data_IF_951852714966
#
_entry.id   IF_951852714966
#
_cell.length_a   1.000
_cell.length_b   1.000
_cell.length_c   1.000
_cell.angle_alpha   90.00
_cell.angle_beta   90.00
_cell.angle_gamma   90.00
#
_symmetry.space_group_name_H-M   'P 1'
#
loop_
_entity.id
_entity.type
_entity.pdbx_description
1 polymer ?
#
# COMPACT_ATOMS: atom_id res chain seq x y z
N UNK A 1 -30.43 -8.98 -15.65
CA UNK A 1 -29.39 -8.58 -15.27
C UNK A 1 -28.45 -8.30 -13.79
N UNK A 2 -28.07 -9.14 -13.32
CA UNK A 2 -27.52 -9.25 -12.04
C UNK A 2 -26.44 -9.87 -11.94
N UNK A 3 -24.90 -9.57 -12.65
CA UNK A 3 -23.65 -10.05 -11.87
C UNK A 3 -22.80 -8.58 -11.64
N UNK A 4 -22.85 -8.73 -10.27
CA UNK A 4 -20.69 -8.81 -10.01
C UNK A 4 -20.48 -7.29 -9.71
N UNK A 5 -20.68 -6.09 -8.93
CA UNK A 5 -19.84 -5.60 -8.45
C UNK A 5 -19.28 -6.33 -6.73
N UNK A 6 -19.67 -7.23 -6.53
CA UNK A 6 -18.49 -8.37 -5.43
C UNK A 6 -17.57 -8.35 -5.44
N UNK A 7 -16.93 -8.08 -6.59
CA UNK A 7 -15.86 -9.13 -7.78
C UNK A 7 -14.58 -8.36 -7.08
N UNK A 8 -13.92 -7.54 -6.32
CA UNK A 8 -12.57 -7.00 -5.83
C UNK A 8 -12.16 -6.47 -4.34
N UNK A 9 -13.05 -7.56 -3.30
CA UNK A 9 -12.40 -7.63 -2.60
C UNK A 9 -11.49 -8.03 -1.54
N UNK A 10 -10.96 -9.37 -2.08
CA UNK A 10 -10.13 -10.07 -1.78
C UNK A 10 -9.24 -10.45 -2.70
N UNK A 11 -8.07 -9.29 -2.80
CA UNK A 11 -6.90 -9.81 -3.00
C UNK A 11 -6.07 -9.82 -1.73
N UNK A 12 -5.69 -11.01 -1.84
CA UNK A 12 -5.14 -11.71 -0.03
C UNK A 12 -3.53 -11.06 0.36
N UNK A 13 -2.82 -10.28 -0.96
CA UNK A 13 -1.24 -9.84 -1.13
C UNK A 13 -1.67 -8.63 -0.06
N UNK A 14 -2.53 -7.95 0.55
CA UNK A 14 -2.19 -6.53 1.31
C UNK A 14 -1.53 -7.15 2.48
N UNK A 15 -1.49 -8.12 2.70
CA UNK A 15 -1.38 -8.87 4.47
C UNK A 15 0.09 -9.80 4.15
N UNK A 16 -0.24 -10.21 2.95
CA UNK A 16 1.48 -10.86 3.02
C UNK A 16 2.74 -10.39 2.72
N UNK A 17 3.29 -9.64 2.28
CA UNK A 17 4.40 -8.15 2.52
C UNK A 17 4.25 -7.46 3.51
N UNK A 18 3.53 -7.87 4.70
CA UNK A 18 3.26 -7.52 6.41
C UNK A 18 3.45 -8.62 7.00
N UNK A 19 3.11 -9.65 6.87
CA UNK A 19 3.48 -10.54 7.68
C UNK A 19 4.47 -11.43 7.26
N UNK A 20 5.17 -11.55 6.67
CA UNK A 20 6.47 -11.91 5.62
C UNK A 20 7.49 -11.34 6.90
N UNK A 21 7.62 -9.94 6.86
CA UNK A 21 8.39 -8.94 7.32
C UNK A 21 8.46 -8.35 9.04
N UNK A 22 7.11 -8.94 9.65
CA UNK A 22 7.02 -9.22 10.88
C UNK A 22 7.89 -10.30 11.63
N UNK A 23 7.66 -11.35 11.11
CA UNK A 23 8.41 -12.51 11.02
C UNK A 23 10.01 -12.92 10.83
N UNK A 24 10.55 -12.09 9.71
CA UNK A 24 12.27 -11.10 9.68
C UNK A 24 12.63 -10.85 10.56
N UNK A 25 11.81 -9.67 10.66
CA UNK A 25 11.88 -8.11 11.93
C UNK A 25 11.95 -9.22 13.48
N UNK A 26 11.12 -10.52 13.68
CA UNK A 26 11.37 -10.78 15.09
C UNK A 26 13.03 -12.10 15.12
N UNK A 27 13.10 -12.08 14.27
CA UNK A 27 14.88 -12.49 13.74
C UNK A 27 15.53 -11.62 13.86
N UNK A 28 15.58 -10.55 13.51
CA UNK A 28 16.43 -10.04 13.90
C UNK A 28 16.45 -9.30 15.16
N UNK A 29 15.71 -9.58 16.01
CA UNK A 29 15.49 -9.13 17.50
C UNK A 29 16.83 -10.28 18.81
N UNK A 30 17.02 -11.37 17.93
CA UNK A 30 18.02 -12.56 18.88
C UNK A 30 19.12 -11.54 19.32
N UNK A 31 19.83 -11.55 20.72
CA UNK A 31 21.00 -10.72 20.75
C UNK A 31 22.11 -12.18 20.30
N UNK A 32 23.08 -10.90 19.44
CA UNK A 32 24.53 -11.91 19.06
C UNK A 32 25.26 -12.96 20.30
N UNK A 33 25.19 -14.29 20.50
CA UNK A 33 25.70 -15.07 21.14
C UNK A 33 27.57 -14.71 20.71
N UNK A 34 28.34 -15.04 21.88
CA UNK A 34 29.31 -14.26 22.40
C UNK A 34 30.38 -15.40 22.61
N UNK A 35 31.42 -14.97 21.59
CA UNK A 35 33.22 -15.34 22.19
C UNK A 35 33.81 -14.47 21.52
N UNK A 36 34.70 -13.59 22.11
CA UNK A 36 36.32 -13.95 22.59
C UNK A 36 37.64 -13.95 21.65
N UNK A 37 38.31 -12.78 21.85
CA UNK A 37 39.87 -12.83 21.66
C UNK A 37 40.90 -13.50 21.36
N UNK A 38 42.24 -12.96 21.12
CA UNK A 38 42.62 -11.85 20.48
C UNK A 38 43.45 -11.75 19.77
N UNK A 39 44.25 -10.31 19.27
CA UNK A 39 45.25 -9.56 18.40
C UNK A 39 46.47 -10.11 18.86
N UNK A 40 47.86 -9.59 17.58
CA UNK A 40 48.38 -8.33 17.50
C UNK A 40 48.96 -7.91 16.37
N UNK A 41 49.01 -6.65 16.17
CA UNK A 41 49.62 -5.53 16.13
C UNK A 41 50.69 -5.27 15.35
N UNK A 42 50.69 -4.01 14.22
CA UNK A 42 51.69 -3.52 13.38
C UNK A 42 50.96 -2.05 13.29
N UNK A 43 52.02 -0.99 12.96
CA UNK A 43 51.45 0.20 12.85
C UNK A 43 50.90 1.46 11.72
N UNK A 44 50.56 2.31 11.34
CA UNK A 44 49.53 2.65 10.37
C UNK A 44 50.44 3.86 9.55
N UNK A 45 50.11 3.80 7.94
CA UNK A 45 50.51 5.17 6.97
C UNK A 45 49.02 5.87 7.14
N UNK A 46 48.34 6.82 7.03
CA UNK A 46 47.42 8.53 7.59
C UNK A 46 46.50 7.71 5.90
N UNK A 47 45.53 7.62 6.42
CA UNK A 47 44.44 7.86 5.55
C UNK A 47 42.95 8.37 6.00
N UNK A 48 42.95 9.54 5.91
CA UNK A 48 41.66 10.47 5.74
C UNK A 48 40.73 10.15 6.49
N UNK A 49 39.88 10.41 7.39
CA UNK A 49 38.75 9.32 7.46
C UNK A 49 37.64 9.88 6.72
N UNK A 50 37.26 9.02 5.37
CA UNK A 50 36.59 9.26 4.04
C UNK A 50 35.21 8.60 5.37
N UNK A 51 34.25 9.12 5.60
CA UNK A 51 33.31 8.81 6.85
C UNK A 51 32.77 7.07 6.11
N UNK A 52 32.50 6.24 7.61
CA UNK A 52 32.69 5.24 7.08
C UNK A 52 30.89 4.56 6.71
N UNK A 53 30.53 3.32 6.18
CA UNK A 53 29.58 3.01 5.44
C UNK A 53 28.63 2.70 6.26
N UNK A 54 27.99 3.30 6.70
CA UNK A 54 26.40 2.74 7.58
C UNK A 54 25.80 1.59 7.51
N UNK A 55 25.83 0.53 8.31
CA UNK A 55 25.77 -0.56 8.38
C UNK A 55 24.56 -0.76 7.69
N UNK A 56 23.89 -0.46 6.63
CA UNK A 56 22.50 -0.28 5.72
C UNK A 56 21.98 -1.58 5.78
N UNK A 57 20.84 -2.02 6.16
CA UNK A 57 20.24 -3.28 5.81
C UNK A 57 20.14 -3.51 4.48
N UNK A 58 20.64 -4.76 4.39
CA UNK A 58 20.36 -5.73 2.55
C UNK A 58 19.23 -5.09 2.06
N UNK A 59 19.33 -4.65 1.27
CA UNK A 59 18.39 -4.15 0.01
C UNK A 59 17.97 -2.53 -0.02
N UNK A 60 18.45 -1.96 1.23
CA UNK A 60 18.81 -0.24 1.07
C UNK A 60 19.39 0.06 0.19
N UNK A 61 19.05 0.90 -0.90
CA UNK A 61 19.78 1.27 -1.90
C UNK A 61 20.40 3.05 -1.80
N UNK A 62 19.37 3.63 -1.20
CA UNK A 62 19.56 5.11 -1.12
C UNK A 62 18.64 5.54 0.13
N UNK A 63 19.47 6.49 0.94
CA UNK A 63 18.95 7.30 2.24
C UNK A 63 18.66 6.40 3.35
N UNK A 64 17.98 6.56 4.49
CA UNK A 64 17.95 5.89 5.63
C UNK A 64 16.90 5.06 5.55
N UNK A 65 17.05 3.76 5.49
CA UNK A 65 16.11 2.71 5.33
C UNK A 65 15.95 2.38 6.81
N UNK A 66 16.64 2.96 7.96
CA UNK A 66 16.38 2.56 9.32
C UNK A 66 15.37 3.52 9.78
N UNK A 67 15.67 4.83 9.69
CA UNK A 67 14.55 5.91 10.59
C UNK A 67 15.12 7.13 9.83
N UNK A 68 14.35 7.22 8.54
CA UNK A 68 14.39 8.16 8.02
C UNK A 68 13.72 8.57 6.57
N UNK A 69 13.81 8.73 5.07
CA UNK A 69 13.42 8.69 4.04
C UNK A 69 14.69 7.79 3.71
N UNK A 70 14.23 6.59 2.56
CA UNK A 70 15.09 5.65 1.66
C UNK A 70 14.23 5.51 0.77
N UNK A 71 15.33 4.51 -0.13
CA UNK A 71 14.88 3.31 -1.21
C UNK A 71 15.49 1.83 -0.86
N UNK A 72 14.16 1.20 -0.58
CA UNK A 72 14.76 -0.24 -0.64
C UNK A 72 13.91 -1.17 -1.59
N UNK A 73 15.07 -2.11 -2.10
CA UNK A 73 14.90 -3.06 -3.12
C UNK A 73 14.28 -4.11 -2.39
N UNK A 74 13.36 -5.13 -2.04
CA UNK A 74 12.83 -6.16 -1.90
C UNK A 74 13.47 -7.50 -2.58
N UNK A 75 14.52 -8.50 -2.24
CA UNK A 75 14.44 -10.02 -2.85
C UNK A 75 13.09 -10.52 -3.98
N UNK A 76 12.25 -10.25 -3.23
CA UNK A 76 10.94 -10.50 -4.10
C UNK A 76 10.78 -9.61 -5.13
N UNK A 77 11.55 -8.60 -5.84
CA UNK A 77 11.38 -7.75 -6.91
C UNK A 77 10.35 -6.45 -6.85
N UNK A 78 10.01 -6.52 -5.24
CA UNK A 78 9.20 -5.09 -4.99
C UNK A 78 10.34 -3.96 -4.91
N UNK A 79 9.62 -3.15 -4.60
CA UNK A 79 10.49 -1.77 -4.41
C UNK A 79 9.73 -0.78 -3.29
N UNK A 80 10.06 -0.32 -2.51
CA UNK A 80 9.66 1.07 -1.90
C UNK A 80 10.47 1.90 -1.63
N UNK A 81 10.01 3.28 -1.61
CA UNK A 81 10.73 4.74 -2.04
C UNK A 81 9.83 5.57 -0.88
N UNK A 82 10.29 5.99 0.42
CA UNK A 82 9.58 6.92 1.50
C UNK A 82 10.10 6.64 2.96
N UNK A 83 9.06 6.69 3.82
CA UNK A 83 9.68 6.77 5.17
C UNK A 83 9.45 5.67 5.73
N UNK A 84 10.62 5.34 6.47
CA UNK A 84 11.11 4.36 7.88
C UNK A 84 11.17 4.71 8.59
N UNK A 85 10.30 3.80 10.16
CA UNK A 85 11.18 4.26 11.50
C UNK A 85 11.11 2.69 11.81
N UNK A 86 12.52 2.70 12.78
CA UNK A 86 12.88 1.27 13.16
C UNK A 86 13.32 0.36 12.17
N UNK A 87 13.80 0.53 10.93
CA UNK A 87 14.01 -0.31 9.36
C UNK A 87 12.14 -0.80 8.98
N UNK A 88 10.98 -0.14 9.72
CA UNK A 88 9.75 -0.44 8.81
C UNK A 88 9.12 0.61 8.21
N UNK A 89 8.62 0.68 7.29
CA UNK A 89 7.89 1.48 6.52
C UNK A 89 6.63 1.70 7.40
N UNK A 90 7.10 3.25 7.34
CA UNK A 90 5.71 3.69 8.55
C UNK A 90 5.79 5.72 7.84
N UNK A 91 4.43 6.14 7.82
CA UNK A 91 4.28 7.45 7.30
C UNK A 91 4.46 7.48 5.44
N UNK A 92 4.52 8.62 4.98
CA UNK A 92 4.60 8.53 3.74
C UNK A 92 5.29 8.15 2.90
N UNK A 93 5.20 7.85 1.70
CA UNK A 93 5.64 6.40 0.79
C UNK A 93 5.43 5.85 -0.57
N UNK A 94 5.91 5.49 -1.41
CA UNK A 94 5.32 4.67 -2.79
C UNK A 94 5.90 3.26 -2.74
N UNK A 95 5.28 1.90 -2.97
CA UNK A 95 5.15 0.95 -2.95
C UNK A 95 5.04 0.49 -4.43
N UNK A 96 6.22 0.13 -5.02
CA UNK A 96 5.93 -0.92 -6.50
C UNK A 96 5.97 -2.11 -6.32
N UNK A 97 4.92 -2.83 -6.89
CA UNK A 97 5.11 -4.07 -6.57
C UNK A 97 5.50 -4.95 -7.68
N UNK A 98 6.33 -6.06 -7.99
CA UNK A 98 6.82 -6.85 -9.14
C UNK A 98 6.06 -7.07 -10.13
N UNK A 99 4.60 -6.90 -9.87
CA UNK A 99 3.40 -7.33 -11.01
C UNK A 99 3.38 -6.03 -11.74
N UNK A 100 3.78 -4.98 -11.18
CA UNK A 100 3.25 -3.59 -12.17
C UNK A 100 2.43 -2.81 -11.35
N UNK A 101 1.70 -3.40 -10.57
CA UNK A 101 0.97 -2.53 -9.58
C UNK A 101 1.48 -1.75 -8.70
N UNK A 102 1.08 -0.61 -7.85
CA UNK A 102 1.31 1.00 -7.35
C UNK A 102 0.51 1.20 -6.19
N UNK A 103 1.22 1.63 -5.00
CA UNK A 103 0.62 2.27 -3.87
C UNK A 103 1.27 3.72 -3.57
N UNK A 104 0.57 4.66 -3.98
CA UNK A 104 0.91 6.01 -3.04
C UNK A 104 0.53 6.35 -1.94
N UNK A 105 0.94 6.49 -1.01
CA UNK A 105 -0.07 6.93 -0.07
C UNK A 105 0.68 6.74 1.54
N UNK A 106 0.09 6.98 2.87
CA UNK A 106 0.46 6.54 4.06
C UNK A 106 0.79 5.53 4.09
N UNK A 107 1.45 4.62 5.27
CA UNK A 107 1.74 3.26 5.79
C UNK A 107 1.70 3.73 7.57
N UNK A 108 1.05 2.65 8.13
CA UNK A 108 1.86 2.34 9.45
C UNK A 108 2.12 0.85 9.45
N UNK A 109 3.25 0.69 10.20
CA UNK A 109 3.56 -0.73 10.19
C UNK A 109 3.49 -1.36 9.15
N UNK A 110 3.88 -0.94 8.18
CA UNK A 110 4.49 -2.30 6.92
C UNK A 110 3.07 -2.13 6.21
N UNK A 111 2.05 -1.55 6.67
CA UNK A 111 0.61 -1.82 6.36
C UNK A 111 0.13 0.08 5.71
N UNK A 112 -0.50 -0.32 4.02
CA UNK A 112 -1.38 0.86 3.64
C UNK A 112 -2.26 1.41 4.68
N UNK A 113 -2.13 2.81 5.30
CA UNK A 113 -3.05 3.09 6.17
C UNK A 113 -3.20 4.44 5.48
N UNK A 114 -4.10 5.41 6.31
CA UNK A 114 -4.69 6.93 5.96
C UNK A 114 -5.04 7.04 4.66
N UNK A 115 -4.57 8.27 3.85
CA UNK A 115 -4.81 8.40 2.87
C UNK A 115 -4.09 7.87 1.65
N UNK A 116 -4.41 7.20 0.25
CA UNK A 116 -3.69 6.57 -0.44
C UNK A 116 -4.16 6.80 -1.70
N UNK A 117 -3.32 6.07 -2.76
CA UNK A 117 -3.92 6.01 -4.46
C UNK A 117 -3.49 4.68 -4.81
N UNK A 118 -4.20 3.67 -5.26
CA UNK A 118 -3.90 2.50 -5.28
C UNK A 118 -3.95 1.84 -6.96
N UNK A 119 -2.88 1.66 -7.82
CA UNK A 119 -2.99 1.54 -9.18
C UNK A 119 -2.52 0.50 -9.49
N UNK A 120 -4.15 -0.48 -10.22
CA UNK A 120 -4.06 -1.82 -10.29
C UNK A 120 -3.12 -2.00 -11.39
N UNK A 121 -2.92 -3.35 -11.65
CA UNK A 121 -2.45 -3.71 -13.39
C UNK A 121 -3.48 -4.07 -14.47
N UNK A 122 -4.79 -3.93 -13.81
CA UNK A 122 -5.80 -4.18 -14.91
C UNK A 122 -6.18 -2.63 -15.55
N UNK A 123 -5.31 -1.83 -14.62
CA UNK A 123 -6.01 0.04 -15.22
C UNK A 123 -6.39 0.43 -14.27
N UNK A 124 -7.17 -0.47 -13.08
CA UNK A 124 -8.03 -0.29 -12.21
C UNK A 124 -6.81 1.08 -11.39
N UNK A 125 -7.87 2.06 -10.65
CA UNK A 125 -7.50 3.14 -9.67
C UNK A 125 -8.47 3.02 -8.49
N UNK A 126 -7.77 3.41 -7.21
CA UNK A 126 -8.64 3.42 -5.98
C UNK A 126 -7.85 4.79 -5.11
N UNK A 127 -8.46 6.17 -4.93
CA UNK A 127 -8.32 6.92 -4.24
C UNK A 127 -8.96 7.13 -3.59
N UNK A 128 -8.39 7.32 -2.17
CA UNK A 128 -9.33 7.26 -0.63
C UNK A 128 -8.61 6.27 0.76
N UNK A 129 -9.40 6.24 1.59
CA UNK A 129 -9.11 5.63 3.01
C UNK A 129 -8.51 4.44 2.63
N UNK A 130 -7.29 3.76 3.94
CA UNK A 130 -6.81 2.84 3.91
C UNK A 130 -7.13 2.52 5.34
N UNK A 131 -7.28 1.28 5.73
CA UNK A 131 -7.00 0.75 7.80
C UNK A 131 -6.69 -0.76 7.51
N UNK A 132 -4.78 -0.87 7.55
CA UNK A 132 -4.81 -2.08 7.65
C UNK A 132 -4.52 -2.93 6.45
N UNK A 133 -4.12 -2.23 5.49
CA UNK A 133 -4.09 -2.43 4.40
C UNK A 133 -5.56 -3.05 3.59
N UNK A 134 -6.49 -2.40 4.00
CA UNK A 134 -7.68 -2.61 3.37
C UNK A 134 -8.59 -1.03 3.20
N UNK A 135 -9.44 -1.32 1.82
CA UNK A 135 -10.08 0.02 1.67
C UNK A 135 -11.02 0.39 2.80
N UNK A 136 -11.31 0.98 3.06
CA UNK A 136 -11.61 2.17 4.54
C UNK A 136 -12.12 3.04 3.92
N UNK A 137 -13.57 3.82 5.26
CA UNK A 137 -14.01 4.84 4.83
C UNK A 137 -14.05 5.99 3.48
N UNK A 138 -13.97 7.24 3.08
CA UNK A 138 -14.28 7.53 1.67
C UNK A 138 -13.14 7.41 0.95
N UNK A 139 -13.85 7.11 -0.08
CA UNK A 139 -12.56 6.68 -2.13
C UNK A 139 -13.19 6.63 -3.04
N UNK A 140 -12.66 6.90 -3.79
CA UNK A 140 -13.16 6.99 -5.30
C UNK A 140 -12.44 5.24 -5.85
N UNK A 141 -13.48 4.54 -6.74
CA UNK A 141 -12.69 3.60 -7.53
C UNK A 141 -13.08 4.12 -8.87
N UNK A 142 -12.17 3.53 -10.02
CA UNK A 142 -12.36 4.07 -11.37
C UNK A 142 -12.29 2.72 -12.18
N UNK A 143 -13.07 2.38 -12.49
CA UNK A 143 -12.71 0.61 -13.65
C UNK A 143 -12.43 1.17 -14.82
N UNK A 144 -11.38 0.62 -15.42
CA UNK A 144 -10.39 1.28 -16.35
C UNK A 144 -11.42 0.31 -17.85
N UNK A 145 -11.59 -0.49 -17.59
CA UNK A 145 -12.20 -1.58 -18.46
C UNK A 145 -13.20 -1.11 -19.18
N UNK A 146 -14.15 -0.34 -18.59
CA UNK A 146 -15.60 -0.03 -18.33
C UNK A 146 -16.16 1.00 -18.32
N UNK A 147 -15.27 2.19 -17.91
CA UNK A 147 -14.97 3.17 -17.75
C UNK A 147 -16.05 4.05 -16.49
N UNK A 148 -16.45 2.61 -15.66
CA UNK A 148 -17.34 3.04 -14.55
C UNK A 148 -16.71 4.09 -13.55
N UNK A 149 -17.01 4.40 -12.61
CA UNK A 149 -16.19 5.08 -11.13
C UNK A 149 -17.34 5.29 -9.86
N UNK A 150 -17.39 4.45 -8.95
CA UNK A 150 -17.78 5.03 -7.93
C UNK A 150 -17.19 5.62 -6.44
N UNK A 151 -17.82 6.71 -6.43
CA UNK A 151 -17.63 7.19 -5.06
C UNK A 151 -18.62 7.25 -3.98
N UNK A 152 -18.22 6.80 -2.40
CA UNK A 152 -18.06 6.55 -1.83
C UNK A 152 -17.66 5.82 -0.43
N UNK A 153 -18.41 5.29 0.38
CA UNK A 153 -17.83 4.76 1.47
C UNK A 153 -17.60 3.36 1.83
N UNK A 154 -16.57 2.75 2.12
CA UNK A 154 -15.75 1.62 1.90
C UNK A 154 -15.93 0.89 3.74
N UNK A 155 -16.21 0.21 3.96
CA UNK A 155 -15.90 -0.95 5.01
C UNK A 155 -15.20 -2.35 4.72
N UNK A 156 -14.04 -2.34 5.64
CA UNK A 156 -13.36 -3.56 4.94
C UNK A 156 -12.99 -4.13 3.29
N UNK A 157 -12.41 -3.17 3.11
CA UNK A 157 -12.51 -3.58 1.47
C UNK A 157 -13.34 -4.05 0.42
N UNK A 158 -14.58 -3.50 1.03
CA UNK A 158 -16.09 -3.34 0.05
C UNK A 158 -17.12 -2.57 0.14
N UNK A 159 -17.36 -1.88 -0.63
CA UNK A 159 -18.63 -0.34 -0.17
C UNK A 159 -19.59 -0.72 0.26
N UNK A 160 -19.42 0.56 1.38
CA UNK A 160 -20.52 0.21 2.51
C UNK A 160 -21.10 1.39 2.91
N UNK A 161 -22.04 1.88 3.00
CA UNK A 161 -22.73 3.28 3.47
C UNK A 161 -23.43 3.44 2.22
N UNK A 162 -23.53 5.23 2.41
CA UNK A 162 -23.41 6.12 1.16
C UNK A 162 -22.14 6.03 -0.13
N UNK A 163 -22.99 6.17 -1.24
CA UNK A 163 -22.12 6.20 -2.84
C UNK A 163 -22.96 6.44 -3.98
N UNK A 164 -22.14 6.83 -4.79
CA UNK A 164 -22.31 7.23 -6.09
C UNK A 164 -21.71 6.13 -7.32
N UNK A 165 -22.65 5.74 -7.93
CA UNK A 165 -22.04 5.02 -9.32
C UNK A 165 -22.22 5.87 -10.42
N UNK A 166 -21.03 5.85 -11.12
CA UNK A 166 -21.36 6.68 -12.43
C UNK A 166 -20.98 5.30 -13.61
N UNK A 167 -21.89 5.35 -14.21
CA UNK A 167 -21.84 4.18 -15.87
C UNK A 167 -21.32 4.70 -16.64
N UNK A 168 -20.32 4.22 -17.42
CA UNK A 168 -19.80 5.15 -18.18
C UNK A 168 -20.92 4.85 -19.73
N UNK A 169 -22.13 4.80 -19.81
CA UNK A 169 -22.91 5.30 -20.66
C UNK A 169 -23.76 6.69 -20.07
N UNK A 170 -23.04 7.34 -18.99
CA UNK A 170 -23.82 8.76 -18.14
C UNK A 170 -24.79 8.85 -17.59
N UNK A 171 -25.18 7.10 -17.36
CA UNK A 171 -26.12 7.25 -15.88
C UNK A 171 -25.58 7.45 -14.72
N UNK A 172 -25.81 7.90 -13.72
CA UNK A 172 -25.75 7.34 -12.03
C UNK A 172 -26.68 6.92 -11.25
N UNK A 173 -26.55 6.17 -10.34
CA UNK A 173 -27.00 5.65 -9.10
C UNK A 173 -26.38 6.28 -8.09
N UNK A 174 -27.59 6.36 -7.04
CA UNK A 174 -27.01 7.16 -5.98
C UNK A 174 -27.85 6.49 -4.69
N UNK A 175 -27.33 5.95 -3.52
CA UNK A 175 -28.14 5.27 -2.63
C UNK A 175 -27.30 4.19 -2.00
N UNK A 176 -27.54 3.73 -1.38
CA UNK A 176 -27.08 2.57 0.11
C UNK A 176 -26.25 1.81 -0.86
N UNK A 177 -25.21 1.15 0.18
CA UNK A 177 -24.91 0.20 -0.24
C UNK A 177 -24.31 -1.31 0.93
N UNK A 178 -24.44 -2.16 0.90
CA UNK A 178 -23.89 -3.29 1.97
C UNK A 178 -23.13 -4.08 1.31
N UNK A 179 -22.29 -4.38 1.94
CA UNK A 179 -21.10 -5.42 1.31
C UNK A 179 -20.91 -5.70 -0.70
N UNK A 180 -20.80 -4.47 -0.88
CA UNK A 180 -20.02 -4.31 -1.90
C UNK A 180 -21.83 -4.60 -3.26
N UNK A 181 -22.60 -4.55 -2.97
CA UNK A 181 -24.01 -4.64 -3.46
C UNK A 181 -24.85 -3.46 -2.79
N UNK A 182 -25.59 -2.69 -3.92
CA UNK A 182 -26.76 -1.84 -3.78
C UNK A 182 -27.69 -2.17 -2.73
N UNK A 183 -27.99 -1.52 -2.37
CA UNK A 183 -28.83 -2.10 -0.88
C UNK A 183 -29.69 -0.72 -0.15
N UNK A 184 -31.09 -0.49 0.38
CA UNK A 184 -31.60 0.45 0.70
C UNK A 184 -32.64 1.20 -0.35
N UNK A 185 -32.62 2.21 -0.07
CA UNK A 185 -32.77 3.42 -0.55
C UNK A 185 -32.65 4.09 -1.95
N UNK A 186 -32.76 4.23 -3.25
CA UNK A 186 -31.39 4.82 -3.96
C UNK A 186 -32.10 5.63 -5.03
N UNK A 187 -31.75 6.32 -5.42
CA UNK A 187 -31.92 7.23 -7.21
C UNK A 187 -31.38 6.60 -8.04
N UNK A 188 -32.33 6.44 -9.44
CA UNK A 188 -31.44 6.05 -10.75
C UNK A 188 -31.54 7.61 -11.30
N UNK A 189 -30.58 8.07 -12.08
CA UNK A 189 -30.33 9.21 -13.12
C UNK A 189 -30.17 8.75 -14.41
N UNK A 190 -31.31 8.55 -15.21
CA UNK A 190 -30.57 8.54 -17.03
C UNK A 190 -30.15 9.60 -17.42
N UNK A 191 -29.28 8.99 -18.45
CA UNK A 191 -28.68 10.40 -19.15
C UNK A 191 -29.56 11.05 -20.12
N UNK A 192 -30.08 9.68 -20.32
CA UNK A 192 -31.32 10.57 -21.84
C UNK A 192 -32.45 11.30 -21.28
N UNK A 193 -32.60 11.32 -20.05
CA UNK A 193 -33.67 12.38 -19.45
C UNK A 193 -33.25 14.00 -19.66
N UNK A 194 -31.30 14.37 -20.32
CA UNK A 194 -31.69 15.88 -20.63
C UNK A 194 -32.02 16.29 -21.94
N UNK A 195 -33.63 16.39 -22.03
CA UNK A 195 -33.65 16.90 -23.48
C UNK A 195 -33.98 18.65 -23.12
#
# INVERSE_FOLDING_TARGET
MEQFLAAFSDSPRYALAARLKLEQLQQLQKPPSKATEPVPASPPPTVTPTAQPQKQAPGCVEGNCGNGIGTFHYPSGDKYTGQFRNAVINGRGTYLYKNGEKYAGEFRNGLLNGRGTYYYNSGNRYDGQWKDGKRHGQGTFFNAQRGDKYVGSYKNGRTNGQGVYYYSNGDRYEGEWLNGRKHGQGVFYSASAKR
#
